data_IF_490442696818
#
_entry.id   IF_490442696818
#
_cell.length_a   1.000
_cell.length_b   1.000
_cell.length_c   1.000
_cell.angle_alpha   90.00
_cell.angle_beta   90.00
_cell.angle_gamma   90.00
#
_symmetry.space_group_name_H-M   'P 1'
#
loop_
_entity.id
_entity.type
_entity.pdbx_description
1 polymer ?
#
# COMPACT_ATOMS: atom_id res chain seq x y z
N UNK A 1 -45.16 0.29 27.07
CA UNK A 1 -45.00 -0.65 25.87
C UNK A 1 -45.00 0.57 24.75
N UNK A 2 -43.67 0.50 24.26
CA UNK A 2 -43.24 1.10 22.85
C UNK A 2 -42.08 1.20 22.99
N UNK A 3 -41.45 0.52 22.13
CA UNK A 3 -40.33 0.16 21.32
C UNK A 3 -39.23 1.03 20.18
N UNK A 4 -38.18 1.57 20.83
CA UNK A 4 -37.13 2.04 20.15
C UNK A 4 -35.88 1.69 20.58
N UNK A 5 -35.42 0.73 19.73
CA UNK A 5 -35.33 0.74 18.18
C UNK A 5 -33.57 0.60 18.21
N UNK A 6 -32.44 -0.22 17.43
CA UNK A 6 -31.58 -0.05 17.54
C UNK A 6 -31.17 1.13 16.75
N UNK A 7 -30.22 2.01 16.72
CA UNK A 7 -29.84 2.73 15.99
C UNK A 7 -28.19 2.66 16.13
N UNK A 8 -27.86 1.43 15.01
CA UNK A 8 -26.36 1.34 14.28
C UNK A 8 -25.57 3.18 14.55
N UNK A 9 -24.33 2.50 15.75
CA UNK A 9 -23.60 4.21 15.50
C UNK A 9 -22.98 3.76 14.20
N UNK A 10 -23.18 4.22 13.15
CA UNK A 10 -22.31 4.44 11.83
C UNK A 10 -21.46 5.56 12.48
N UNK A 11 -20.11 4.75 12.52
CA UNK A 11 -18.64 5.88 12.34
C UNK A 11 -18.52 6.18 11.71
N UNK A 12 -18.71 6.53 10.34
CA UNK A 12 -18.51 7.19 9.47
C UNK A 12 -17.94 8.25 9.81
N UNK A 13 -17.07 8.68 10.12
CA UNK A 13 -16.80 10.38 10.30
C UNK A 13 -15.11 10.35 11.05
N UNK A 14 -14.26 9.79 10.23
CA UNK A 14 -12.51 10.59 9.72
C UNK A 14 -12.23 11.26 8.71
N UNK A 15 -12.75 12.29 8.99
CA UNK A 15 -12.72 13.55 7.89
C UNK A 15 -11.76 13.43 6.55
N UNK A 16 -11.67 13.25 5.50
CA UNK A 16 -10.94 13.08 4.19
C UNK A 16 -9.39 13.26 4.01
N UNK A 17 -8.45 11.97 3.58
CA UNK A 17 -9.02 10.96 2.31
C UNK A 17 -8.14 10.18 2.53
N UNK A 18 -7.94 8.95 3.02
CA UNK A 18 -7.69 7.18 3.47
C UNK A 18 -7.78 6.50 2.29
N UNK A 19 -7.21 5.60 1.48
CA UNK A 19 -7.60 4.45 0.97
C UNK A 19 -7.42 3.24 1.50
N UNK A 20 -8.64 2.23 1.67
CA UNK A 20 -9.00 1.14 2.60
C UNK A 20 -7.78 0.54 1.24
N UNK A 21 -7.44 -0.27 2.15
CA UNK A 21 -6.60 -1.80 1.77
C UNK A 21 -7.23 -2.78 2.54
N UNK A 22 -7.87 -3.82 1.92
CA UNK A 22 -8.36 -5.12 2.80
C UNK A 22 -6.91 -6.11 2.14
N UNK A 23 -6.10 -6.13 3.94
CA UNK A 23 -5.39 -7.38 3.62
C UNK A 23 -4.21 -7.33 2.77
N UNK A 24 -2.81 -7.96 2.31
CA UNK A 24 -1.89 -7.98 1.46
C UNK A 24 -1.99 -7.31 0.32
N UNK A 25 -3.23 -8.24 -0.17
CA UNK A 25 -3.45 -7.97 -2.06
C UNK A 25 -3.94 -6.57 -2.24
N UNK A 26 -4.86 -6.25 -1.44
CA UNK A 26 -5.49 -4.86 -1.30
C UNK A 26 -4.40 -3.67 -0.56
N UNK A 27 -3.72 -3.92 -0.53
CA UNK A 27 -2.33 -3.33 0.01
C UNK A 27 -1.64 -2.88 -1.49
N UNK A 28 -1.09 -4.09 -1.58
CA UNK A 28 -0.47 -4.15 -2.99
C UNK A 28 -1.29 -3.49 -4.34
N UNK A 29 -2.25 -3.68 -4.24
CA UNK A 29 -3.15 -2.89 -5.24
C UNK A 29 -3.26 -1.33 -5.46
N UNK A 30 -3.30 -0.78 -4.29
CA UNK A 30 -2.99 0.37 -3.47
C UNK A 30 -1.78 0.93 -3.98
N UNK A 31 -0.30 0.27 -3.21
CA UNK A 31 0.37 0.90 -3.86
C UNK A 31 1.08 0.74 -5.42
N UNK A 32 0.39 0.12 -6.00
CA UNK A 32 0.49 0.06 -7.42
C UNK A 32 0.17 1.40 -8.18
N UNK A 33 -1.02 1.12 -7.73
CA UNK A 33 -2.35 2.35 -8.12
C UNK A 33 -1.79 3.68 -7.59
N UNK A 34 -1.19 4.07 -6.66
CA UNK A 34 -0.16 5.27 -6.02
C UNK A 34 0.62 5.81 -6.83
N UNK A 35 1.67 4.56 -7.06
CA UNK A 35 2.58 4.62 -7.97
C UNK A 35 2.60 4.99 -9.30
N UNK A 36 1.89 4.31 -10.37
CA UNK A 36 0.68 4.84 -11.38
C UNK A 36 0.44 6.60 -11.73
N UNK A 37 -0.23 6.51 -10.70
CA UNK A 37 -0.59 7.93 -10.68
C UNK A 37 0.04 9.11 -10.55
N UNK A 38 1.20 8.88 -9.50
CA UNK A 38 2.39 9.44 -8.98
C UNK A 38 3.24 10.18 -10.18
N UNK A 39 3.72 8.84 -11.02
CA UNK A 39 3.79 9.06 -12.52
C UNK A 39 3.50 9.49 -13.53
N UNK A 40 2.50 9.75 -13.17
CA UNK A 40 1.78 10.66 -14.18
C UNK A 40 0.90 12.04 -13.73
N UNK A 41 1.12 11.91 -12.91
CA UNK A 41 0.80 13.29 -11.99
C UNK A 41 1.63 13.82 -11.13
N UNK A 42 2.46 15.43 -11.39
CA UNK A 42 2.93 15.65 -10.53
C UNK A 42 2.84 16.30 -9.28
N UNK A 43 1.85 16.92 -9.33
CA UNK A 43 0.80 17.57 -8.31
C UNK A 43 0.30 16.70 -7.45
N UNK A 44 0.19 15.44 -7.45
CA UNK A 44 -0.34 14.22 -6.86
C UNK A 44 0.80 13.52 -6.08
N UNK A 45 1.89 13.37 -6.80
CA UNK A 45 3.57 13.11 -6.43
C UNK A 45 3.73 13.84 -4.91
N UNK A 46 3.36 15.15 -4.88
CA UNK A 46 4.05 16.18 -4.13
C UNK A 46 3.16 16.15 -2.28
N UNK A 47 1.99 15.10 -2.34
CA UNK A 47 0.82 15.26 -1.27
C UNK A 47 1.47 13.63 -0.39
N UNK A 48 0.61 13.87 0.56
CA UNK A 48 0.96 12.50 1.95
C UNK A 48 0.05 11.94 0.97
N UNK A 49 0.13 11.09 0.70
CA UNK A 49 -1.16 9.95 0.53
C UNK A 49 -0.80 8.87 2.14
N UNK A 50 -2.34 8.63 2.07
CA UNK A 50 -2.73 7.53 3.74
C UNK A 50 -3.42 6.30 3.11
N UNK A 51 -3.40 5.55 3.89
CA UNK A 51 -4.03 3.98 3.38
C UNK A 51 -4.36 3.47 5.07
N UNK A 52 -5.70 3.14 4.81
CA UNK A 52 -6.25 2.33 6.06
C UNK A 52 -6.08 1.19 5.52
N UNK A 53 -4.75 0.29 6.03
CA UNK A 53 -4.89 -1.17 6.15
C UNK A 53 -5.91 -1.68 6.91
N UNK A 54 -6.85 -2.95 6.66
CA UNK A 54 -7.55 -3.59 7.58
C UNK A 54 -7.14 -5.02 7.12
N UNK A 55 -7.21 -6.18 8.23
CA UNK A 55 -6.72 -7.64 8.10
C UNK A 55 -7.33 -8.08 9.44
N UNK A 56 -8.82 -8.88 9.12
CA UNK A 56 -8.95 -8.72 10.72
C UNK A 56 -9.66 -8.20 11.84
N UNK A 57 -9.19 -8.57 12.59
CA UNK A 57 -9.48 -7.06 13.80
C UNK A 57 -7.82 -6.00 13.89
N UNK A 58 -7.36 -6.14 12.66
CA UNK A 58 -6.20 -5.43 12.52
C UNK A 58 -6.81 -4.42 11.95
N UNK A 59 -6.35 -2.73 12.46
CA UNK A 59 -6.34 -1.84 11.69
C UNK A 59 -4.85 -0.70 12.03
N UNK A 60 -4.71 -0.56 10.65
CA UNK A 60 -3.20 0.45 10.75
C UNK A 60 -3.14 1.27 9.46
N UNK A 61 -2.82 2.88 10.00
CA UNK A 61 -2.96 3.65 8.95
C UNK A 61 -1.45 3.23 8.73
N UNK A 62 -1.13 4.02 7.45
CA UNK A 62 -0.40 3.73 6.57
C UNK A 62 0.16 5.07 5.62
N UNK A 63 1.03 5.75 5.94
CA UNK A 63 1.37 6.75 5.22
C UNK A 63 2.27 6.54 3.97
N UNK A 64 2.20 7.17 2.84
CA UNK A 64 3.30 6.92 1.68
C UNK A 64 3.28 8.52 1.17
N UNK A 65 4.67 8.55 1.07
CA UNK A 65 5.34 9.99 0.58
C UNK A 65 5.95 9.12 -0.84
N UNK A 66 5.09 9.64 -2.29
CA UNK A 66 5.50 9.73 -3.17
C UNK A 66 6.63 10.83 -3.97
N UNK A 67 7.02 11.62 -3.13
CA UNK A 67 7.66 12.84 -4.11
C UNK A 67 8.86 12.45 -4.03
N UNK A 68 9.69 11.33 -3.33
CA UNK A 68 11.26 10.80 -3.54
C UNK A 68 11.32 9.56 -3.99
N UNK A 69 11.49 8.85 -4.96
CA UNK A 69 11.86 7.39 -5.09
C UNK A 69 13.55 7.50 -4.45
N UNK A 70 13.49 6.14 -3.77
CA UNK A 70 11.98 4.87 -3.11
C UNK A 70 11.32 5.32 -2.21
N UNK A 71 10.09 5.51 -2.34
CA UNK A 71 9.02 6.04 -1.62
C UNK A 71 9.12 5.73 -0.73
N UNK A 72 8.90 6.49 0.67
CA UNK A 72 8.72 6.40 2.29
C UNK A 72 7.48 6.16 2.77
N UNK A 73 7.71 4.77 3.81
CA UNK A 73 6.73 4.34 4.16
C UNK A 73 6.82 5.23 6.09
N UNK A 74 5.04 5.12 6.13
CA UNK A 74 4.89 5.31 8.35
C UNK A 74 4.18 4.44 8.53
N UNK A 75 4.36 3.43 9.51
CA UNK A 75 3.13 2.71 9.97
C UNK A 75 2.78 2.72 11.32
N UNK A 76 1.07 3.20 11.41
CA UNK A 76 0.77 3.50 12.98
C UNK A 76 -1.00 2.19 12.90
N UNK A 77 -0.14 1.29 13.72
CA UNK A 77 -1.33 0.68 14.60
C UNK A 77 -2.36 1.27 15.12
N UNK A 78 -3.22 1.10 15.04
CA UNK A 78 -4.49 1.83 15.69
C UNK A 78 -4.60 1.12 17.30
N UNK A 79 -4.24 -0.21 17.85
CA UNK A 79 -3.78 -0.67 18.85
C UNK A 79 -2.49 -0.59 19.41
N UNK A 80 -0.85 0.36 18.73
CA UNK A 80 -0.05 0.43 18.94
C UNK A 80 1.11 -0.40 18.48
N UNK A 81 0.16 -1.93 18.12
CA UNK A 81 1.24 -2.90 17.52
C UNK A 81 2.16 -2.60 16.62
N UNK A 82 3.32 -3.34 16.53
CA UNK A 82 4.72 -3.10 15.40
C UNK A 82 3.77 -3.70 14.36
N UNK A 83 4.10 -2.91 12.90
CA UNK A 83 4.05 -3.78 11.96
C UNK A 83 4.11 -5.22 11.97
N UNK A 84 3.22 -5.89 11.59
CA UNK A 84 3.24 -7.24 11.13
C UNK A 84 4.14 -7.63 9.99
N UNK A 85 4.28 -9.10 9.70
CA UNK A 85 5.15 -9.52 9.06
C UNK A 85 4.86 -9.07 7.64
N UNK A 86 4.02 -9.79 7.48
CA UNK A 86 3.01 -9.32 5.87
C UNK A 86 2.82 -7.91 5.57
N UNK A 87 2.63 -7.25 6.29
CA UNK A 87 2.90 -5.68 5.83
C UNK A 87 4.19 -5.32 5.67
N UNK A 88 5.10 -5.51 5.95
CA UNK A 88 6.74 -5.14 5.51
C UNK A 88 7.03 -5.66 4.52
N UNK A 89 6.58 -7.25 4.40
CA UNK A 89 7.15 -7.90 3.30
C UNK A 89 6.26 -7.18 1.84
N UNK A 90 4.89 -7.22 2.26
CA UNK A 90 4.19 -6.52 0.97
C UNK A 90 4.61 -4.95 0.76
N UNK A 91 5.14 -4.33 1.45
CA UNK A 91 5.94 -2.76 0.99
C UNK A 91 7.29 -3.22 0.51
N UNK A 92 8.09 -3.85 0.79
CA UNK A 92 9.27 -4.40 0.63
C UNK A 92 9.47 -5.08 -1.09
N UNK A 93 8.44 -6.45 -0.94
CA UNK A 93 8.31 -6.44 -2.62
C UNK A 93 7.85 -5.72 -3.63
N UNK A 94 7.13 -4.50 -3.05
CA UNK A 94 6.82 -3.45 -4.26
C UNK A 94 7.90 -2.55 -4.14
N UNK A 95 8.88 -2.31 -3.21
CA UNK A 95 9.94 -1.18 -3.60
C UNK A 95 11.00 -2.05 -4.62
N UNK A 96 10.93 -3.19 -4.15
CA UNK A 96 12.21 -4.13 -4.71
C UNK A 96 11.37 -3.64 -6.10
N UNK A 97 10.29 -4.30 -6.38
CA UNK A 97 9.63 -4.64 -8.02
C UNK A 97 9.98 -2.75 -8.79
N UNK A 98 9.49 -1.80 -7.97
CA UNK A 98 9.70 -0.70 -8.80
C UNK A 98 10.83 0.14 -8.40
N UNK A 99 11.46 -0.21 -7.56
CA UNK A 99 12.73 0.57 -7.86
C UNK A 99 14.25 -0.60 -7.21
N UNK A 100 14.08 -1.53 -7.30
CA UNK A 100 15.45 -2.38 -7.68
C UNK A 100 15.76 -2.36 -8.63
N UNK A 101 16.88 -2.22 -9.09
CA UNK A 101 17.45 -1.97 -10.58
C UNK A 101 17.65 -3.39 -10.79
N UNK A 102 16.75 -3.53 -12.26
CA UNK A 102 16.20 -4.21 -13.19
C UNK A 102 17.27 -5.25 -13.62
N UNK A 103 18.50 -5.72 -13.31
CA UNK A 103 18.98 -6.84 -13.66
C UNK A 103 18.65 -7.68 -13.17
N UNK A 104 17.72 -9.09 -13.38
CA UNK A 104 17.71 -10.40 -13.77
C UNK A 104 17.99 -10.28 -15.29
N UNK A 105 19.24 -10.16 -15.90
CA UNK A 105 19.21 -10.45 -17.12
C UNK A 105 19.70 -12.10 -17.15
N UNK A 106 18.41 -12.83 -17.50
CA UNK A 106 18.41 -14.36 -17.54
C UNK A 106 18.54 -14.36 -19.36
N UNK A 107 19.77 -13.94 -19.52
CA UNK A 107 20.36 -14.55 -20.76
C UNK A 107 20.34 -15.97 -20.42
N UNK A 108 19.54 -16.88 -20.73
CA UNK A 108 19.69 -18.11 -21.26
C UNK A 108 20.67 -18.33 -22.41
N UNK A 109 21.75 -18.56 -22.44
CA UNK A 109 22.63 -18.62 -23.40
C UNK A 109 22.42 -20.25 -23.78
N UNK A 110 21.22 -20.61 -24.16
CA UNK A 110 20.84 -21.59 -25.13
C UNK A 110 20.30 -21.52 -26.48
N UNK A 111 20.86 -21.12 -27.18
CA UNK A 111 21.12 -22.13 -28.83
C UNK A 111 22.35 -21.91 -29.84
N UNK A 112 22.63 -22.96 -29.47
CA UNK A 112 24.08 -23.31 -30.82
C UNK A 112 23.32 -22.72 -32.71
N UNK A 113 24.51 -22.40 -33.13
CA UNK A 113 24.97 -22.91 -34.40
C UNK A 113 25.75 -22.26 -35.06
N UNK A 114 27.17 -23.12 -35.71
CA UNK A 114 27.81 -22.93 -37.01
C UNK A 114 28.32 -21.66 -37.31
N UNK A 115 29.19 -21.34 -37.45
CA UNK A 115 30.27 -21.92 -39.01
C UNK A 115 31.78 -21.85 -38.62
#
# INVERSE_FOLDING_TARGET
MGSLGENSMQSSNLTEDYIIANGPEGLKEVLQALFEKASNDPDFATVDHFVLYELGDQRSLIKVDTAKEPYQFWYNDLLGRPATKIVRETIADFLWEKFGDGEISLKDEENGHVK
#
